data_IF_532637317168
#
_entry.id   IF_532637317168
#
_cell.length_a   1.000
_cell.length_b   1.000
_cell.length_c   1.000
_cell.angle_alpha   90.00
_cell.angle_beta   90.00
_cell.angle_gamma   90.00
#
_symmetry.space_group_name_H-M   'P 1'
#
loop_
_entity.id
_entity.type
_entity.pdbx_description
1 polymer ?
#
# COMPACT_ATOMS: atom_id res chain seq x y z
N UNK A 1 -8.92 15.36 11.57
CA UNK A 1 -7.80 14.91 10.91
C UNK A 1 -8.02 13.10 10.69
N UNK A 2 -7.95 12.70 9.17
CA UNK A 2 -8.09 11.23 9.15
C UNK A 2 -6.57 10.58 9.45
N UNK A 3 -6.94 8.70 9.83
CA UNK A 3 -5.60 8.46 9.75
C UNK A 3 -5.74 6.99 9.40
N UNK A 4 -4.92 6.12 8.79
CA UNK A 4 -4.91 4.52 8.22
C UNK A 4 -4.05 4.40 8.86
N UNK A 5 -4.53 2.69 9.15
CA UNK A 5 -3.78 1.80 9.84
C UNK A 5 -3.09 0.74 9.23
N UNK A 6 -1.45 0.60 8.70
CA UNK A 6 -1.33 -0.50 8.16
C UNK A 6 0.23 -1.43 8.62
N UNK A 7 -0.34 -2.55 8.41
CA UNK A 7 0.76 -3.06 8.93
C UNK A 7 2.27 -2.94 8.55
N UNK A 8 3.20 -3.26 9.51
CA UNK A 8 4.84 -3.49 8.97
C UNK A 8 4.90 -4.60 8.08
N UNK A 9 5.67 -4.53 6.95
CA UNK A 9 6.73 -3.39 6.37
C UNK A 9 5.65 -2.00 5.78
N UNK A 10 4.74 -2.67 4.74
CA UNK A 10 3.95 -2.00 4.33
C UNK A 10 3.70 -0.50 4.79
N UNK A 11 3.37 -0.06 5.82
CA UNK A 11 3.60 1.24 6.32
C UNK A 11 4.99 2.28 5.93
N UNK A 12 5.86 1.62 6.30
CA UNK A 12 7.74 2.02 5.90
C UNK A 12 7.39 2.40 4.80
N UNK A 13 6.86 1.23 3.64
CA UNK A 13 7.30 1.01 2.46
C UNK A 13 6.45 2.48 1.61
N UNK A 14 5.06 2.34 2.13
CA UNK A 14 4.50 3.71 1.82
C UNK A 14 4.88 4.52 2.21
N UNK A 15 5.21 5.15 3.61
CA UNK A 15 6.21 6.51 4.29
C UNK A 15 7.55 6.91 3.62
N UNK A 16 8.11 6.21 2.56
CA UNK A 16 9.04 6.05 1.81
C UNK A 16 8.94 5.91 0.55
N UNK A 17 7.46 6.11 0.51
CA UNK A 17 7.12 5.73 -1.36
C UNK A 17 7.93 4.91 -2.37
N UNK A 18 7.70 3.72 -1.76
CA UNK A 18 8.42 2.63 -1.68
C UNK A 18 7.05 2.08 -3.17
N UNK A 19 5.88 2.05 -2.45
CA UNK A 19 5.10 1.12 -2.98
C UNK A 19 3.92 3.04 -2.94
N UNK A 20 3.31 2.79 -3.72
CA UNK A 20 1.82 3.99 -3.90
C UNK A 20 0.38 4.06 -3.48
N UNK A 21 0.64 2.43 -3.32
CA UNK A 21 -0.49 1.75 -3.05
C UNK A 21 -1.03 0.98 -1.93
N UNK A 22 -1.62 1.05 -1.44
CA UNK A 22 -2.56 0.49 -0.54
C UNK A 22 -3.88 -0.19 -1.00
N UNK A 23 -3.91 -1.12 -0.03
CA UNK A 23 -5.23 -2.42 -0.52
C UNK A 23 -5.78 -2.62 0.89
N UNK A 24 -7.12 -2.57 0.04
CA UNK A 24 -8.51 -3.15 1.20
C UNK A 24 -9.68 -4.03 0.60
N UNK A 25 -10.25 -4.15 1.67
CA UNK A 25 -11.54 -5.05 1.58
C UNK A 25 -12.80 -4.48 1.35
N UNK A 26 -12.82 -3.07 1.83
CA UNK A 26 -13.56 -2.00 1.95
C UNK A 26 -13.27 -0.71 1.31
N UNK A 27 -14.23 0.19 0.54
CA UNK A 27 -13.12 1.34 -0.36
C UNK A 27 -13.78 2.81 0.75
N UNK A 28 -12.59 3.76 1.06
CA UNK A 28 -12.41 4.53 1.41
C UNK A 28 -13.18 5.80 0.44
N UNK A 29 -14.50 6.78 1.75
CA UNK A 29 -14.74 7.74 0.59
C UNK A 29 -14.19 9.19 1.01
N UNK A 30 -13.57 8.74 2.08
CA UNK A 30 -12.24 10.24 2.20
C UNK A 30 -11.66 10.41 1.25
N UNK A 31 -11.22 11.93 0.84
CA UNK A 31 -10.34 12.11 -0.32
C UNK A 31 -9.53 13.84 0.58
N UNK A 32 -7.87 14.02 0.71
CA UNK A 32 -7.08 14.48 1.20
C UNK A 32 -6.06 14.23 2.13
N UNK A 33 -5.98 14.91 3.09
CA UNK A 33 -4.32 14.55 3.92
C UNK A 33 -4.64 13.89 5.11
N UNK A 34 -4.48 12.86 5.27
CA UNK A 34 -4.22 11.14 6.18
C UNK A 34 -3.04 11.12 6.76
N UNK A 35 -3.32 10.84 8.17
CA UNK A 35 -1.70 10.00 8.58
C UNK A 35 -1.91 8.46 8.02
N UNK A 36 -0.59 8.14 8.23
CA UNK A 36 -0.02 6.42 8.27
C UNK A 36 0.13 6.21 9.50
N UNK A 37 -0.78 5.35 9.87
CA UNK A 37 -0.25 4.60 11.40
C UNK A 37 0.23 3.54 11.33
N UNK A 38 1.63 2.74 11.83
CA UNK A 38 2.40 1.68 11.62
C UNK A 38 1.38 0.95 13.16
N UNK A 39 0.80 -0.04 12.68
CA UNK A 39 -0.31 -0.74 13.77
C UNK A 39 0.68 -1.07 14.85
N UNK A 40 0.02 -1.44 15.52
CA UNK A 40 0.61 -2.33 17.20
C UNK A 40 0.99 -3.54 16.73
N UNK A 41 0.70 -4.44 15.82
CA UNK A 41 0.32 -5.50 15.84
C UNK A 41 0.15 -5.76 14.22
N UNK A 42 0.69 -6.55 14.03
CA UNK A 42 0.56 -7.70 12.38
C UNK A 42 1.20 -8.93 12.51
N UNK A 43 1.15 -9.29 10.98
CA UNK A 43 2.16 -10.35 10.93
C UNK A 43 3.44 -10.55 11.39
N UNK A 44 3.91 -11.84 11.51
CA UNK A 44 4.71 -12.21 12.61
C UNK A 44 5.87 -12.43 11.47
N UNK A 45 7.21 -11.83 11.35
CA UNK A 45 8.08 -12.46 11.07
C UNK A 45 8.65 -11.82 9.30
N UNK A 46 7.46 -11.43 8.80
CA UNK A 46 7.16 -10.52 7.59
C UNK A 46 8.47 -9.47 7.61
N UNK A 47 8.39 -8.51 8.55
CA UNK A 47 9.06 -7.60 8.34
C UNK A 47 10.83 -7.91 8.32
N UNK A 48 11.24 -8.85 8.69
CA UNK A 48 12.23 -9.49 8.58
C UNK A 48 12.86 -10.18 7.44
N UNK A 49 11.72 -11.11 6.88
CA UNK A 49 11.49 -12.14 5.57
C UNK A 49 11.61 -10.74 4.68
N UNK A 50 11.20 -9.62 4.50
CA UNK A 50 11.41 -8.78 3.42
C UNK A 50 12.29 -7.70 3.62
N UNK A 51 13.45 -7.73 4.32
CA UNK A 51 14.96 -7.26 5.47
C UNK A 51 15.34 -7.01 3.64
N UNK A 52 15.82 -8.58 3.71
CA UNK A 52 16.96 -8.36 2.77
C UNK A 52 16.45 -7.12 0.85
N UNK A 53 15.15 -7.59 0.58
CA UNK A 53 14.62 -7.19 -0.72
C UNK A 53 14.29 -5.60 -0.58
N UNK A 54 13.77 -5.45 1.01
CA UNK A 54 13.45 -3.69 1.25
C UNK A 54 14.82 -2.85 1.30
N UNK A 55 16.03 -3.77 1.86
CA UNK A 55 17.66 -3.10 1.46
C UNK A 55 17.94 -2.71 0.10
N UNK A 56 17.77 -3.91 -0.43
CA UNK A 56 18.18 -3.77 -2.07
C UNK A 56 17.51 -2.55 -2.65
N UNK A 57 16.14 -2.50 -2.34
CA UNK A 57 15.19 -1.22 -2.74
C UNK A 57 15.91 -0.30 -3.16
N UNK A 58 15.93 0.15 -1.12
CA UNK A 58 16.35 1.48 -0.59
C UNK A 58 17.87 1.51 -0.65
N UNK A 59 18.67 0.29 -0.96
CA UNK A 59 20.02 0.84 0.11
C UNK A 59 20.63 0.69 0.84
N UNK A 60 21.91 -0.26 1.50
CA UNK A 60 22.27 -0.50 2.57
C UNK A 60 22.35 0.63 3.69
N UNK A 61 22.31 2.29 3.04
CA UNK A 61 22.43 3.44 4.18
C UNK A 61 20.71 3.89 4.51
N UNK A 62 19.65 2.84 3.77
CA UNK A 62 18.47 3.25 3.92
C UNK A 62 17.53 2.11 5.08
N UNK A 63 18.08 2.02 6.10
CA UNK A 63 17.54 1.44 7.28
C UNK A 63 16.30 1.87 7.26
N UNK A 64 15.15 0.60 6.96
CA UNK A 64 14.14 1.63 7.40
C UNK A 64 13.47 0.83 9.16
N UNK A 65 13.30 2.01 10.18
CA UNK A 65 12.90 2.05 11.18
C UNK A 65 11.36 1.25 10.71
N UNK A 66 10.97 -0.10 11.95
CA UNK A 66 9.58 -0.55 11.85
C UNK A 66 9.25 -0.31 13.15
N UNK A 67 9.03 0.97 13.64
CA UNK A 67 8.57 1.21 14.83
C UNK A 67 6.94 1.01 14.54
N UNK A 68 6.45 0.54 15.48
CA UNK A 68 4.87 -0.20 15.45
C UNK A 68 4.03 0.81 16.78
N UNK A 69 2.87 0.93 16.56
CA UNK A 69 1.70 1.60 17.33
C UNK A 69 2.34 3.45 17.34
N UNK A 70 2.94 3.54 15.84
CA UNK A 70 3.15 5.11 16.26
C UNK A 70 2.48 5.67 14.89
N UNK A 71 2.40 6.85 14.46
CA UNK A 71 1.92 7.99 13.41
C UNK A 71 3.22 8.22 12.74
N UNK A 72 3.78 7.62 11.36
CA UNK A 72 5.63 7.75 10.97
C UNK A 72 5.13 8.56 9.62
N UNK A 73 4.01 9.21 8.79
CA UNK A 73 4.09 9.90 8.28
C UNK A 73 2.54 10.40 8.00
N UNK A 74 2.67 11.36 7.07
CA UNK A 74 1.40 11.85 6.15
C UNK A 74 0.93 11.92 4.66
N UNK A 75 -0.12 11.33 4.15
CA UNK A 75 0.03 11.34 2.77
C UNK A 75 -1.67 11.83 2.55
N UNK A 76 -1.59 12.51 1.13
CA UNK A 76 -3.11 12.61 0.64
C UNK A 76 -3.43 11.51 -0.13
N UNK A 77 -4.74 10.90 0.32
CA UNK A 77 -5.51 10.26 -0.56
C UNK A 77 -6.37 10.61 -1.29
N UNK A 78 -6.00 10.66 -2.78
CA UNK A 78 -5.99 11.13 -3.98
C UNK A 78 -7.55 10.52 -4.52
N UNK A 79 -6.97 8.98 -4.55
CA UNK A 79 -8.30 7.88 -5.56
C UNK A 79 -8.33 6.59 -4.80
N UNK A 80 -9.41 6.17 -5.04
CA UNK A 80 -9.83 4.85 -4.42
C UNK A 80 -10.76 3.93 -5.54
N UNK A 81 -9.41 2.89 -5.89
CA UNK A 81 -10.32 2.23 -7.24
C UNK A 81 -10.56 0.65 -6.87
N UNK A 82 -11.89 0.20 -7.15
CA UNK A 82 -12.18 -1.48 -7.28
C UNK A 82 -10.89 -1.87 -7.79
N UNK A 83 -10.51 -3.34 -7.33
CA UNK A 83 -10.00 -4.16 -8.05
C UNK A 83 -10.61 -5.08 -8.99
N UNK A 84 -10.31 -5.90 -10.18
CA UNK A 84 -10.61 -6.31 -10.88
C UNK A 84 -10.00 -7.37 -11.71
N UNK A 85 -10.75 -7.99 -12.36
CA UNK A 85 -9.63 -9.14 -13.03
C UNK A 85 -10.15 -8.36 -14.48
N UNK A 86 -8.44 -8.56 -15.43
CA UNK A 86 -8.98 -8.05 -16.47
C UNK A 86 -9.47 -9.51 -17.53
N UNK A 87 -9.37 -9.59 -19.37
CA UNK A 87 -9.90 -10.80 -19.59
C UNK A 87 -8.83 -11.85 -19.70
N UNK A 88 -7.58 -11.61 -19.20
CA UNK A 88 -6.71 -12.64 -18.88
C UNK A 88 -6.05 -12.91 -17.34
N UNK A 89 -7.19 -12.90 -16.58
CA UNK A 89 -7.10 -12.74 -15.10
C UNK A 89 -6.18 -12.31 -14.48
N UNK A 90 -5.47 -11.53 -14.57
CA UNK A 90 -5.10 -10.74 -13.82
C UNK A 90 -5.94 -9.52 -12.87
N UNK A 91 -5.27 -9.36 -11.71
CA UNK A 91 -5.76 -8.50 -10.76
C UNK A 91 -5.28 -7.23 -10.76
N UNK A 92 -6.39 -6.28 -10.98
CA UNK A 92 -5.72 -4.68 -11.46
C UNK A 92 -6.94 -3.77 -10.77
N UNK A 93 -6.83 -2.52 -11.13
CA UNK A 93 -8.20 -1.80 -11.35
C UNK A 93 -7.40 -0.90 -12.53
N UNK A 94 -8.96 -0.06 -13.00
CA UNK A 94 -8.94 0.73 -14.30
C UNK A 94 -8.92 1.77 -13.71
N UNK A 95 -8.09 2.73 -14.40
CA UNK A 95 -7.90 4.27 -14.15
C UNK A 95 -7.94 4.78 -15.40
N UNK A 96 -9.09 6.05 -15.28
CA UNK A 96 -9.57 6.85 -16.58
C UNK A 96 -8.86 7.85 -16.86
N UNK A 97 -8.28 8.35 -17.77
CA UNK A 97 -7.47 9.36 -17.99
C UNK A 97 -7.74 10.00 -19.28
N UNK A 98 -8.54 11.06 -19.86
CA UNK A 98 -8.86 11.45 -20.81
C UNK A 98 -9.34 10.87 -21.50
N UNK A 99 -10.16 10.18 -21.07
CA UNK A 99 -11.17 9.07 -21.98
C UNK A 99 -10.65 8.13 -22.24
N UNK A 100 -9.48 7.91 -21.92
CA UNK A 100 -8.90 6.47 -21.70
C UNK A 100 -8.84 5.40 -20.96
N UNK A 101 -9.21 4.65 -20.58
CA UNK A 101 -9.39 3.58 -19.65
C UNK A 101 -8.10 2.64 -20.15
N UNK A 102 -7.04 2.98 -18.71
CA UNK A 102 -5.95 2.31 -18.65
C UNK A 102 -5.82 1.12 -17.67
N UNK A 103 -5.96 -0.72 -18.00
CA UNK A 103 -5.69 -1.18 -16.45
C UNK A 103 -4.18 -1.44 -15.87
N UNK A 104 -4.33 -1.18 -14.77
CA UNK A 104 -2.78 -1.31 -13.78
C UNK A 104 -3.29 -2.66 -13.12
N UNK A 105 -2.66 -3.52 -13.77
CA UNK A 105 -2.29 -4.77 -13.12
C UNK A 105 -1.32 -4.81 -11.85
N UNK A 106 -1.74 -5.75 -10.86
CA UNK A 106 -0.97 -5.45 -9.15
C UNK A 106 -0.44 -6.50 -9.06
N UNK A 107 0.82 -6.83 -8.87
CA UNK A 107 1.70 -7.93 -8.33
C UNK A 107 1.12 -8.69 -7.27
N UNK A 108 1.53 -10.08 -8.22
CA UNK A 108 0.93 -11.55 -6.99
C UNK A 108 1.04 -11.04 -5.50
N UNK A 109 2.14 -10.26 -5.09
CA UNK A 109 2.83 -10.39 -3.90
C UNK A 109 1.49 -9.30 -3.23
N UNK A 110 0.83 -8.20 -3.95
CA UNK A 110 -0.13 -7.30 -3.46
C UNK A 110 -1.69 -7.91 -3.28
N UNK A 111 -1.68 -8.97 -4.63
CA UNK A 111 -3.15 -9.63 -4.54
C UNK A 111 -3.27 -10.49 -3.31
N UNK A 112 -2.22 -11.11 -2.93
CA UNK A 112 -2.45 -11.79 -1.81
C UNK A 112 -3.37 -11.65 -0.39
N UNK A 113 -3.34 -10.51 -0.01
CA UNK A 113 -4.20 -9.60 1.41
C UNK A 113 -4.93 -9.00 0.62
N UNK A 114 -5.77 -10.17 0.37
CA UNK A 114 -7.58 -9.96 0.35
C UNK A 114 -7.88 -8.35 -0.04
N UNK A 115 -7.98 -8.24 -1.33
CA UNK A 115 -8.38 -6.70 -1.70
C UNK A 115 -9.77 -6.56 -2.42
N UNK A 116 -10.96 -5.73 -2.10
CA UNK A 116 -11.50 -5.24 -3.23
C UNK A 116 -11.15 -3.63 -3.89
N UNK A 117 -10.53 -2.86 -3.09
CA UNK A 117 -10.23 -1.79 -3.62
C UNK A 117 -8.49 -1.06 -2.86
N UNK A 118 -7.93 -0.70 -4.21
CA UNK A 118 -6.68 0.19 -3.78
C UNK A 118 -6.92 1.84 -2.97
N UNK A 119 -6.38 2.58 -2.30
CA UNK A 119 -6.19 3.70 -1.60
C UNK A 119 -5.10 4.54 -2.27
#
# INVERSE_FOLDING_TARGET
>A
MKAITLWQPWASLLACRVIEYETRSWAAKYRGPMAIHAAASGPKNVPYQMSGTITSILGADNQLDYSRGVVIAMADLVACHEMEKDDFENIGFWHSNNGTRKFHAVSEQQESFFVRTII
#
